data_IF_502029473940
#
_entry.id   IF_502029473940
#
_cell.length_a   1.000
_cell.length_b   1.000
_cell.length_c   1.000
_cell.angle_alpha   90.00
_cell.angle_beta   90.00
_cell.angle_gamma   90.00
#
_symmetry.space_group_name_H-M   'P 1'
#
loop_
_entity.id
_entity.type
_entity.pdbx_description
1 polymer ?
#
# COMPACT_ATOMS: atom_id res chain seq x y z
N UNK A 1 21.39 16.78 -11.88
CA UNK A 1 20.13 15.68 -12.33
C UNK A 1 18.80 15.71 -11.62
N UNK A 2 18.03 15.77 -12.17
CA UNK A 2 16.44 15.44 -11.49
C UNK A 2 16.47 14.54 -12.10
N UNK A 3 16.08 13.50 -11.41
CA UNK A 3 15.55 12.15 -12.05
C UNK A 3 14.18 12.13 -11.90
N UNK A 4 13.53 12.14 -13.38
CA UNK A 4 12.06 12.62 -14.04
C UNK A 4 11.58 11.39 -14.16
N UNK A 5 12.10 10.43 -13.81
CA UNK A 5 11.37 8.57 -14.14
C UNK A 5 9.99 8.96 -13.84
N UNK A 6 8.80 9.36 -14.62
CA UNK A 6 7.76 8.92 -14.22
C UNK A 6 6.97 7.65 -14.01
N UNK A 7 7.97 7.46 -12.68
CA UNK A 7 7.33 5.96 -11.95
C UNK A 7 5.66 5.38 -12.73
N UNK A 8 5.61 4.80 -13.61
CA UNK A 8 4.23 4.76 -14.32
C UNK A 8 3.77 3.68 -12.89
N UNK A 9 3.37 4.58 -12.08
CA UNK A 9 2.28 3.44 -11.06
C UNK A 9 1.25 2.45 -11.64
N UNK A 10 1.50 1.43 -11.22
CA UNK A 10 0.70 0.79 -12.16
C UNK A 10 -0.75 1.14 -11.74
N UNK A 11 -1.70 1.26 -12.91
CA UNK A 11 -3.25 1.57 -12.34
C UNK A 11 -4.22 0.47 -11.51
N UNK A 12 -3.56 -0.44 -11.23
CA UNK A 12 -3.82 -1.60 -10.09
C UNK A 12 -2.50 -1.80 -8.74
N UNK A 13 -2.97 -1.32 -7.83
CA UNK A 13 -2.14 -2.12 -6.34
C UNK A 13 -2.27 -3.11 -6.22
N UNK A 14 -1.10 -4.14 -6.66
CA UNK A 14 -1.52 -5.97 -5.70
C UNK A 14 -0.61 -5.24 -4.63
N UNK A 15 -1.80 -5.85 -3.41
CA UNK A 15 -1.00 -5.93 -2.51
C UNK A 15 -1.08 -8.22 -1.45
N UNK A 16 -0.39 -8.17 -0.76
CA UNK A 16 -0.55 -9.30 -0.19
C UNK A 16 -0.38 -9.49 1.32
N UNK A 17 -1.15 -9.63 1.99
CA UNK A 17 -0.86 -9.47 3.94
C UNK A 17 0.88 -10.13 3.69
N UNK A 18 1.57 -9.53 4.22
CA UNK A 18 3.13 -10.24 5.08
C UNK A 18 4.26 -9.46 3.47
N UNK A 19 3.45 -8.76 2.68
CA UNK A 19 4.46 -7.98 1.73
C UNK A 19 5.34 -6.85 2.29
N UNK A 20 6.23 -6.96 2.00
CA UNK A 20 7.24 -5.84 2.88
C UNK A 20 6.98 -5.13 1.62
N UNK A 21 7.25 -3.47 2.07
CA UNK A 21 6.46 -2.30 1.17
C UNK A 21 7.87 -1.05 1.96
N UNK A 22 8.42 -0.53 0.72
CA UNK A 22 8.63 0.92 1.30
C UNK A 22 8.28 2.36 0.81
N UNK A 23 7.79 3.18 1.95
CA UNK A 23 7.56 4.72 1.84
C UNK A 23 8.55 5.13 1.12
N UNK A 24 7.89 5.56 0.06
CA UNK A 24 8.74 6.38 -1.24
C UNK A 24 8.36 8.14 -1.34
N UNK A 25 7.58 8.37 -0.67
CA UNK A 25 7.38 9.91 0.03
C UNK A 25 6.33 10.13 1.48
N UNK A 26 7.15 11.03 2.02
CA UNK A 26 6.56 11.30 3.60
C UNK A 26 5.27 12.32 3.97
N UNK A 27 4.00 11.72 3.16
CA UNK A 27 3.19 12.93 3.29
C UNK A 27 2.45 13.19 4.69
N UNK A 28 2.96 11.91 5.33
CA UNK A 28 2.48 11.96 7.01
C UNK A 28 3.50 12.12 8.16
N UNK A 29 4.57 13.53 8.59
CA UNK A 29 5.32 13.36 9.28
C UNK A 29 5.59 13.09 10.50
N UNK A 30 3.60 13.28 10.98
CA UNK A 30 3.35 12.87 12.63
C UNK A 30 3.46 11.47 13.03
N UNK A 31 3.57 10.48 11.78
CA UNK A 31 2.84 9.39 12.21
C UNK A 31 4.12 8.31 11.96
N UNK A 32 5.13 9.27 12.34
CA UNK A 32 6.59 8.47 12.38
C UNK A 32 6.93 7.54 10.75
N UNK A 33 5.85 7.38 9.96
CA UNK A 33 6.09 7.07 8.47
C UNK A 33 7.15 7.22 7.85
N UNK A 34 8.34 7.06 8.16
CA UNK A 34 9.45 7.63 7.69
C UNK A 34 9.97 7.10 6.23
N UNK A 35 10.43 7.97 5.09
CA UNK A 35 10.64 7.62 3.61
C UNK A 35 12.21 6.21 3.77
N UNK A 36 11.83 5.26 3.32
CA UNK A 36 13.06 4.82 2.85
C UNK A 36 12.97 3.31 4.29
N UNK A 37 11.93 3.87 5.32
CA UNK A 37 12.00 2.35 6.22
C UNK A 37 10.96 1.72 5.46
N UNK A 38 11.26 0.16 5.95
CA UNK A 38 10.61 -1.16 6.01
C UNK A 38 9.19 -1.43 6.52
N UNK A 39 8.04 -2.12 5.87
CA UNK A 39 6.99 -1.79 6.30
C UNK A 39 6.60 -3.40 6.38
N UNK A 40 5.74 -3.87 6.72
CA UNK A 40 4.80 -5.33 6.47
C UNK A 40 3.40 -4.73 5.98
N UNK A 41 2.64 -4.84 5.15
CA UNK A 41 1.43 -5.09 5.36
C UNK A 41 0.68 -5.91 5.92
N UNK A 42 -0.06 -5.48 6.92
CA UNK A 42 -1.12 -6.32 7.48
C UNK A 42 -2.08 -6.62 7.40
N UNK A 43 -2.61 -5.53 6.46
CA UNK A 43 -4.44 -5.83 5.43
C UNK A 43 -4.75 -3.89 5.27
N UNK A 44 -5.82 -3.59 5.21
CA UNK A 44 -6.33 -2.73 4.61
C UNK A 44 -7.61 -2.71 4.91
N UNK A 45 -8.20 -1.26 4.89
CA UNK A 45 -9.09 -0.62 5.26
C UNK A 45 -9.98 -0.40 3.83
N UNK A 46 -11.02 -1.26 3.45
CA UNK A 46 -11.86 -0.72 2.45
C UNK A 46 -12.66 0.31 1.90
N UNK A 47 -12.50 1.17 0.53
CA UNK A 47 -12.82 2.00 0.60
C UNK A 47 -14.97 1.98 0.33
N UNK A 48 -15.59 2.63 1.44
CA UNK A 48 -16.86 2.66 1.39
C UNK A 48 -17.27 2.35 0.10
N UNK A 49 -17.03 2.83 -1.04
CA UNK A 49 -17.41 3.62 -2.49
C UNK A 49 -16.53 2.60 -3.10
N UNK A 50 -16.32 1.48 -2.70
CA UNK A 50 -15.36 -0.02 -3.66
C UNK A 50 -16.75 -0.73 -3.59
N UNK A 51 -16.37 -1.53 -5.34
CA UNK A 51 -16.79 -2.62 -5.10
C UNK A 51 -15.62 -4.08 -5.01
N UNK A 52 -16.04 -5.10 -4.19
CA UNK A 52 -14.97 -6.10 -3.96
C UNK A 52 -16.08 -6.93 -4.55
N UNK A 53 -14.78 -7.49 -5.75
CA UNK A 53 -15.05 -8.87 -6.42
C UNK A 53 -13.72 -9.97 -5.85
N UNK A 54 -14.57 -11.47 -5.34
CA UNK A 54 -13.54 -12.57 -4.71
C UNK A 54 -13.00 -13.07 -6.20
N UNK A 55 -12.27 -13.37 -6.36
CA UNK A 55 -11.38 -14.07 -7.41
C UNK A 55 -11.39 -15.22 -7.18
N UNK A 56 -10.86 -15.38 -6.20
CA UNK A 56 -10.78 -17.20 -5.28
C UNK A 56 -10.79 -16.86 -3.84
N UNK A 57 -10.52 -17.76 -3.13
CA UNK A 57 -10.41 -17.95 -1.46
C UNK A 57 -9.41 -17.21 -0.93
N UNK A 58 -8.19 -16.48 -1.60
CA UNK A 58 -7.07 -15.64 -1.30
C UNK A 58 -6.96 -14.34 -1.79
N UNK A 59 -8.04 -14.09 -3.09
CA UNK A 59 -7.43 -13.17 -3.82
C UNK A 59 -8.90 -12.23 -3.89
N UNK A 60 -8.94 -11.02 -3.94
CA UNK A 60 -9.81 -9.56 -4.09
C UNK A 60 -9.33 -8.89 -4.83
N UNK A 61 -10.50 -8.31 -6.03
CA UNK A 61 -10.18 -6.87 -6.81
C UNK A 61 -10.96 -6.07 -6.10
N UNK A 62 -10.12 -4.64 -6.07
CA UNK A 62 -10.93 -3.63 -5.24
C UNK A 62 -10.96 -3.02 -6.30
N UNK A 63 -12.51 -2.27 -6.59
CA UNK A 63 -12.11 -0.94 -7.98
C UNK A 63 -11.98 -0.24 -7.52
N UNK A 64 -11.22 0.76 -6.77
CA UNK A 64 -10.90 1.62 -5.92
C UNK A 64 -9.29 1.45 -4.58
N UNK A 65 -8.97 2.64 -4.53
CA UNK A 65 -7.87 2.64 -3.74
C UNK A 65 -8.31 2.45 -2.05
N UNK A 66 -7.62 1.14 -1.46
CA UNK A 66 -8.24 1.41 0.07
C UNK A 66 -8.30 2.45 0.65
N UNK A 67 -9.34 2.85 1.59
CA UNK A 67 -9.38 4.21 2.42
C UNK A 67 -7.79 3.79 3.78
N UNK A 68 -7.39 2.83 3.63
CA UNK A 68 -6.21 3.07 4.52
C UNK A 68 -5.24 1.45 4.54
N UNK A 69 -4.27 1.42 4.50
CA UNK A 69 -3.25 0.37 4.81
C UNK A 69 -2.80 0.14 6.15
N UNK A 70 -3.04 -0.99 6.51
CA UNK A 70 -2.41 -1.74 8.00
C UNK A 70 -0.59 -1.76 7.68
N UNK A 71 -0.04 -0.79 8.03
CA UNK A 71 1.45 -1.24 8.44
C UNK A 71 1.71 -1.62 9.67
N UNK A 72 2.23 -2.68 9.81
CA UNK A 72 3.49 -2.69 11.24
C UNK A 72 5.16 -2.66 10.66
N UNK A 73 5.70 -2.50 11.74
CA UNK A 73 7.36 -1.94 11.53
C UNK A 73 7.79 -3.45 11.40
N UNK A 74 8.71 -4.01 10.18
CA UNK A 74 9.45 -4.49 10.25
C UNK A 74 10.42 -4.78 11.69
N UNK A 75 10.34 -5.84 12.63
CA UNK A 75 11.30 -5.69 13.68
C UNK A 75 12.51 -5.91 13.22
N UNK A 76 13.74 -5.27 13.69
CA UNK A 76 15.18 -4.73 13.12
C UNK A 76 15.84 -5.95 14.11
#
# INVERSE_FOLDING_TARGET
>A
MMDNSTLKIPSYFTFTCGMLVTIIENSFQALKVVNGAEYIIKGFIPNPCASIYRINSKVLLVTRPPKAILLTSKNT
#
